data_IF_056582030030
#
_entry.id   IF_056582030030
#
_cell.length_a   1.000
_cell.length_b   1.000
_cell.length_c   1.000
_cell.angle_alpha   90.00
_cell.angle_beta   90.00
_cell.angle_gamma   90.00
#
_symmetry.space_group_name_H-M   'P 1'
#
loop_
_entity.id
_entity.type
_entity.pdbx_description
1 polymer ?
#
# COMPACT_ATOMS: atom_id res chain seq x y z
N UNK A 1 -20.04 -2.27 21.72
CA UNK A 1 -20.31 -1.16 21.36
C UNK A 1 -19.41 -0.08 22.01
N UNK A 2 -18.80 1.06 20.92
CA UNK A 2 -17.31 1.54 21.30
C UNK A 2 -17.81 2.73 22.53
N UNK A 3 -17.32 2.91 23.84
CA UNK A 3 -17.13 3.87 24.79
C UNK A 3 -16.47 5.21 24.02
N UNK A 4 -16.98 6.12 23.47
CA UNK A 4 -16.65 7.39 22.79
C UNK A 4 -16.40 8.33 24.04
N UNK A 5 -17.10 8.45 25.15
CA UNK A 5 -16.82 9.33 26.34
C UNK A 5 -15.42 8.68 26.78
N UNK A 6 -15.15 7.88 26.73
CA UNK A 6 -13.59 7.40 27.45
C UNK A 6 -12.64 7.04 26.32
N UNK A 7 -12.58 7.40 25.30
CA UNK A 7 -11.57 7.01 24.42
C UNK A 7 -10.88 8.01 24.67
N UNK A 8 -9.38 8.07 24.68
CA UNK A 8 -7.74 8.52 24.99
C UNK A 8 -7.25 8.45 23.33
N UNK A 9 -6.97 9.92 23.25
CA UNK A 9 -5.99 9.90 21.84
C UNK A 9 -4.67 9.88 22.18
N UNK A 10 -3.92 9.86 21.24
CA UNK A 10 -2.07 9.87 21.58
C UNK A 10 -1.76 10.03 19.86
N UNK A 11 -1.44 11.38 19.97
CA UNK A 11 -0.07 11.79 18.68
C UNK A 11 1.01 11.21 18.86
N UNK A 12 1.50 11.13 17.63
CA UNK A 12 2.56 10.41 17.26
C UNK A 12 3.27 11.11 15.69
N UNK A 13 4.36 11.84 15.98
CA UNK A 13 5.02 12.91 14.95
C UNK A 13 5.56 11.12 14.14
N UNK A 14 5.46 12.27 12.78
CA UNK A 14 5.87 10.98 11.81
C UNK A 14 7.65 10.79 11.44
N UNK A 15 7.98 9.70 11.23
CA UNK A 15 9.43 9.52 11.12
C UNK A 15 10.06 10.79 10.91
N UNK A 16 11.39 10.97 10.80
CA UNK A 16 12.17 12.25 10.14
C UNK A 16 12.31 12.02 8.68
N UNK A 17 12.50 12.92 8.20
CA UNK A 17 12.46 13.08 6.16
C UNK A 17 10.70 13.07 5.34
N UNK A 18 9.96 12.90 6.58
CA UNK A 18 8.47 12.89 6.33
C UNK A 18 7.92 14.42 5.41
N UNK A 19 8.70 15.16 5.98
CA UNK A 19 7.91 16.63 6.28
C UNK A 19 8.55 17.95 5.23
N UNK A 20 9.69 17.71 4.38
CA UNK A 20 10.49 18.08 3.35
C UNK A 20 9.74 18.12 2.02
N UNK A 21 9.54 17.07 1.46
CA UNK A 21 8.77 16.89 0.37
C UNK A 21 7.46 16.19 0.03
N UNK A 22 6.98 15.97 -0.41
CA UNK A 22 5.23 15.29 -0.65
C UNK A 22 5.19 13.88 -0.58
N UNK A 23 5.56 13.29 0.26
CA UNK A 23 5.72 11.89 1.04
C UNK A 23 4.50 11.32 1.58
N UNK A 24 4.07 10.31 0.35
CA UNK A 24 2.73 9.94 0.49
C UNK A 24 2.96 8.33 1.96
N UNK A 25 1.84 8.93 2.89
CA UNK A 25 1.73 7.99 3.95
C UNK A 25 0.92 6.71 3.49
N UNK A 26 0.68 5.64 4.14
CA UNK A 26 -0.54 4.58 4.15
C UNK A 26 -0.09 3.72 5.95
N UNK A 27 -1.79 4.27 6.51
CA UNK A 27 -1.11 3.59 7.87
C UNK A 27 -2.52 2.48 7.67
N UNK A 28 -2.10 1.21 8.41
CA UNK A 28 -2.76 0.42 8.65
C UNK A 28 -2.87 -0.60 10.16
N UNK A 29 -4.06 -0.89 10.67
CA UNK A 29 -3.84 -2.15 11.49
C UNK A 29 -3.71 -3.26 11.63
N UNK A 30 -3.25 -3.93 11.53
CA UNK A 30 -3.08 -5.70 11.99
C UNK A 30 -4.17 -6.20 12.69
N UNK A 31 -4.24 -7.43 12.33
CA UNK A 31 -4.99 -8.39 12.88
C UNK A 31 -4.82 -8.34 14.42
N UNK A 32 -3.35 -7.96 14.98
CA UNK A 32 -3.07 -8.07 16.07
C UNK A 32 -3.36 -6.89 17.21
N UNK A 33 -3.49 -5.88 16.67
CA UNK A 33 -4.25 -4.40 16.87
C UNK A 33 -2.74 -3.40 16.89
N UNK A 34 -1.64 -3.81 16.07
CA UNK A 34 -0.36 -3.21 15.95
C UNK A 34 -0.69 -2.30 14.79
N UNK A 35 -0.33 -1.19 15.02
CA UNK A 35 -0.37 -0.25 13.71
C UNK A 35 0.72 -0.02 13.26
N UNK A 36 0.93 -0.03 11.85
CA UNK A 36 2.04 -0.26 10.56
C UNK A 36 1.56 1.11 9.59
N UNK A 37 2.95 1.69 9.28
CA UNK A 37 3.05 2.38 8.71
C UNK A 37 4.10 2.17 7.43
N UNK A 38 3.74 2.50 5.89
CA UNK A 38 4.36 2.66 4.70
C UNK A 38 4.84 3.94 4.43
N UNK A 39 5.90 4.42 3.81
CA UNK A 39 6.27 6.11 3.46
C UNK A 39 7.25 5.93 2.15
N UNK A 40 6.28 6.40 1.41
CA UNK A 40 7.25 6.20 -0.16
C UNK A 40 7.77 8.35 -0.11
N UNK A 41 8.49 8.45 -0.31
CA UNK A 41 9.19 10.33 -0.87
C UNK A 41 8.61 10.45 -1.94
N UNK A 42 8.48 11.26 -2.45
CA UNK A 42 7.63 11.91 -4.05
C UNK A 42 9.40 11.28 -5.00
N UNK A 43 8.55 10.66 -6.06
CA UNK A 43 8.90 10.19 -7.04
C UNK A 43 10.80 9.64 -6.64
N UNK A 44 10.42 9.02 -5.36
CA UNK A 44 11.43 7.82 -5.06
C UNK A 44 11.42 6.46 -5.28
N UNK A 45 12.46 5.71 -5.52
CA UNK A 45 12.06 3.88 -5.64
C UNK A 45 11.82 3.12 -4.40
N UNK A 46 12.10 3.89 -2.61
CA UNK A 46 12.00 3.61 -2.19
C UNK A 46 10.47 3.64 -1.34
N UNK A 47 10.15 2.60 -0.70
CA UNK A 47 8.93 2.08 0.12
C UNK A 47 9.68 1.56 1.26
N UNK A 48 9.60 2.74 2.31
CA UNK A 48 10.30 2.36 4.18
C UNK A 48 8.71 2.13 4.86
N UNK A 49 9.23 0.76 5.43
CA UNK A 49 7.96 -0.14 6.62
C UNK A 49 8.21 0.35 7.97
N UNK A 50 7.82 0.91 8.93
CA UNK A 50 7.51 1.30 9.98
C UNK A 50 6.07 0.75 10.71
N UNK A 51 6.93 0.00 12.19
CA UNK A 51 5.67 -0.46 12.84
C UNK A 51 5.79 0.67 14.61
N UNK A 52 4.80 0.76 14.69
CA UNK A 52 4.55 1.73 15.79
C UNK A 52 4.67 1.13 16.95
N UNK A 53 5.35 1.40 18.01
CA UNK A 53 5.82 0.86 19.21
C UNK A 53 5.59 1.25 20.10
N UNK A 54 4.90 0.91 21.60
CA UNK A 54 5.13 1.27 22.51
C UNK A 54 5.53 -0.01 23.56
N UNK A 55 7.12 0.88 24.15
CA UNK A 55 7.53 -0.30 25.00
C UNK A 55 7.07 -0.41 26.54
N UNK A 56 5.83 0.31 27.11
CA UNK A 56 5.16 0.23 28.35
C UNK A 56 6.06 1.23 29.50
N UNK A 57 7.25 2.30 28.54
CA UNK A 57 8.11 3.17 29.67
C UNK A 57 8.13 4.48 28.96
N UNK A 58 7.74 4.66 27.91
CA UNK A 58 7.83 5.74 26.79
C UNK A 58 6.56 5.81 26.08
N UNK A 59 6.47 7.40 25.03
CA UNK A 59 5.55 7.77 24.51
C UNK A 59 5.66 6.77 22.89
N UNK A 60 4.54 6.04 22.19
CA UNK A 60 4.41 5.45 21.26
C UNK A 60 5.68 6.33 20.15
N UNK A 61 6.10 5.59 19.47
CA UNK A 61 7.42 5.98 18.33
C UNK A 61 7.44 4.94 17.25
N UNK A 62 7.37 5.17 16.01
CA UNK A 62 7.95 4.25 14.77
C UNK A 62 9.02 3.88 14.83
N UNK A 63 9.04 2.53 14.96
CA UNK A 63 9.98 1.92 14.60
C UNK A 63 10.65 1.59 12.62
N UNK A 64 11.56 1.64 12.39
CA UNK A 64 12.32 1.36 10.58
C UNK A 64 12.23 0.14 10.76
N UNK A 65 11.39 -1.32 10.14
CA UNK A 65 11.28 -2.42 9.85
C UNK A 65 12.06 -2.79 8.73
N UNK A 66 11.76 -2.59 7.77
CA UNK A 66 12.11 -2.36 6.17
C UNK A 66 12.00 -1.45 5.55
N UNK A 67 12.96 -1.80 4.49
CA UNK A 67 12.95 -0.78 3.36
C UNK A 67 13.07 -1.56 1.83
N UNK A 68 11.87 -1.16 0.99
CA UNK A 68 11.94 -1.97 0.23
C UNK A 68 12.29 -1.52 -1.25
N UNK A 69 13.23 -1.92 -1.91
CA UNK A 69 13.69 -0.89 -3.50
C UNK A 69 12.02 -1.54 -4.48
N UNK A 70 11.61 -0.90 -5.14
CA UNK A 70 10.40 -0.85 -5.96
C UNK A 70 11.21 -0.86 -7.43
N UNK A 71 10.50 -2.09 -8.23
CA UNK A 71 11.40 -2.75 -9.20
C UNK A 71 11.64 -1.69 -10.48
N UNK A 72 10.80 -0.86 -10.82
CA UNK A 72 11.12 0.14 -12.11
C UNK A 72 11.76 1.04 -10.80
N UNK A 73 12.93 1.85 -11.85
CA UNK A 73 13.31 3.04 -11.33
C UNK A 73 13.98 4.17 -11.79
N UNK A 74 12.48 4.30 -12.86
CA UNK A 74 12.47 5.54 -14.05
C UNK A 74 12.29 6.70 -13.63
N UNK A 75 11.28 6.86 -12.65
CA UNK A 75 9.96 8.13 -12.25
C UNK A 75 9.14 7.73 -10.73
N UNK A 76 9.76 6.99 -9.86
CA UNK A 76 9.07 6.55 -8.80
C UNK A 76 7.48 6.74 -8.85
N UNK A 77 7.21 6.49 -7.82
CA UNK A 77 6.02 5.71 -7.42
C UNK A 77 4.76 6.91 -6.48
N UNK A 78 3.39 6.28 -7.02
CA UNK A 78 2.23 6.94 -6.13
C UNK A 78 1.60 5.75 -5.50
N UNK A 79 1.17 6.13 -4.37
CA UNK A 79 -0.10 5.24 -3.60
C UNK A 79 -1.66 5.37 -4.16
N UNK A 80 -2.21 4.34 -4.73
CA UNK A 80 -3.22 3.85 -5.31
C UNK A 80 -4.31 3.29 -4.51
N UNK A 81 -4.12 3.23 -3.45
CA UNK A 81 -5.10 2.75 -1.96
C UNK A 81 -4.30 1.46 -1.93
N UNK A 82 -5.14 0.80 -0.55
CA UNK A 82 -5.21 -0.77 -0.02
C UNK A 82 -6.23 -1.35 -0.20
N UNK A 83 -6.48 -2.57 -0.84
CA UNK A 83 -7.64 -3.43 -0.97
C UNK A 83 -6.91 -4.31 -1.04
N UNK A 84 -7.77 -5.02 -0.52
CA UNK A 84 -7.29 -7.27 -0.79
C UNK A 84 -6.57 -7.44 0.14
N UNK A 85 -5.92 -6.67 1.00
CA UNK A 85 -4.51 -7.32 1.79
C UNK A 85 -3.52 -6.57 1.04
N UNK A 86 -3.41 -5.95 -0.02
CA UNK A 86 -2.42 -5.23 -0.82
C UNK A 86 -2.69 -3.82 -0.78
N UNK A 87 -1.27 -3.58 -0.88
CA UNK A 87 -1.00 -2.05 -1.14
C UNK A 87 -0.81 -2.05 -2.35
N UNK A 88 -1.25 -0.76 -3.36
CA UNK A 88 -1.53 -0.66 -4.47
C UNK A 88 -0.40 0.55 -4.71
N UNK A 89 0.53 0.60 -5.93
CA UNK A 89 1.57 1.58 -6.49
C UNK A 89 1.60 1.59 -7.70
N UNK A 90 1.43 2.44 -8.50
CA UNK A 90 1.82 2.90 -9.76
C UNK A 90 3.27 3.78 -9.90
N UNK A 91 3.52 2.87 -10.38
CA UNK A 91 5.45 3.37 -10.75
C UNK A 91 5.03 4.39 -11.94
N UNK A 92 6.05 5.10 -12.49
CA UNK A 92 5.85 6.37 -13.45
C UNK A 92 7.04 5.64 -14.05
N UNK A 93 7.37 5.67 -15.22
CA UNK A 93 8.52 5.10 -15.95
C UNK A 93 8.71 6.03 -17.24
N UNK A 94 10.36 6.21 -17.69
CA UNK A 94 10.03 6.53 -18.83
C UNK A 94 10.17 6.21 -20.16
N UNK A 95 9.98 4.26 -19.97
CA UNK A 95 9.52 3.47 -20.89
C UNK A 95 8.83 4.56 -21.77
N UNK A 96 8.81 4.42 -23.25
CA UNK A 96 8.18 4.57 -24.22
C UNK A 96 6.87 4.03 -24.81
N UNK A 97 7.43 2.89 -24.55
CA UNK A 97 6.09 1.36 -24.91
C UNK A 97 5.53 1.48 -23.27
N UNK A 98 5.84 1.25 -22.37
CA UNK A 98 5.15 0.96 -20.79
C UNK A 98 5.45 1.93 -20.14
N UNK A 99 5.16 3.08 -19.52
CA UNK A 99 5.29 4.44 -19.10
C UNK A 99 4.45 4.11 -17.61
N UNK A 100 3.70 2.81 -17.52
CA UNK A 100 3.27 2.65 -16.60
C UNK A 100 3.30 1.48 -15.77
N UNK A 101 3.34 1.50 -14.24
CA UNK A 101 3.94 -0.08 -13.82
C UNK A 101 2.76 -0.06 -12.49
N UNK A 102 2.20 -0.93 -12.82
CA UNK A 102 1.33 -1.53 -11.54
C UNK A 102 1.68 -2.20 -10.45
N UNK A 103 2.04 -2.51 -9.03
CA UNK A 103 2.73 -2.98 -7.94
C UNK A 103 1.96 -3.48 -7.19
N UNK A 104 1.84 -4.51 -6.87
CA UNK A 104 1.35 -4.55 -4.87
C UNK A 104 2.17 -5.14 -4.23
N UNK A 105 2.25 -4.73 -3.29
CA UNK A 105 2.21 -5.50 -1.52
C UNK A 105 1.66 -5.98 -1.10
N UNK A 106 1.65 -7.32 -0.94
CA UNK A 106 1.45 -8.11 -0.16
C UNK A 106 1.66 -7.75 1.54
N UNK A 107 0.52 -7.19 2.37
CA UNK A 107 0.72 -6.47 3.67
C UNK A 107 0.74 -7.89 5.00
N UNK A 108 0.90 -9.09 4.39
CA UNK A 108 0.96 -9.94 5.25
C UNK A 108 2.06 -10.46 5.08
N UNK A 109 2.83 -10.87 4.26
CA UNK A 109 4.20 -11.51 3.31
C UNK A 109 5.37 -10.33 3.36
N UNK A 110 4.98 -9.09 3.14
CA UNK A 110 5.85 -7.89 2.60
C UNK A 110 6.37 -8.13 1.35
N UNK A 111 5.85 -8.95 0.09
CA UNK A 111 6.28 -9.68 -0.56
C UNK A 111 5.67 -8.42 -2.08
N UNK A 112 6.92 -8.43 -3.06
CA UNK A 112 6.20 -7.52 -4.26
C UNK A 112 5.83 -7.91 -5.17
N UNK A 113 5.05 -7.61 -6.12
CA UNK A 113 4.76 -8.50 -7.33
C UNK A 113 4.52 -6.95 -8.33
N UNK A 114 5.08 -7.23 -9.31
CA UNK A 114 4.69 -6.24 -10.76
C UNK A 114 3.58 -7.34 -11.36
N UNK A 115 2.48 -6.65 -11.18
CA UNK A 115 1.13 -7.53 -12.34
C UNK A 115 0.61 -6.78 -13.44
N UNK A 116 0.73 -6.04 -14.05
CA UNK A 116 0.63 -4.75 -14.96
C UNK A 116 1.95 -3.63 -15.16
N UNK A 117 1.97 -3.95 -16.67
CA UNK A 117 2.26 -2.38 -17.02
C UNK A 117 1.89 -2.40 -18.76
N UNK A 118 1.67 -0.80 -18.38
CA UNK A 118 0.57 -0.11 -19.28
C UNK A 118 1.26 1.12 -20.37
N UNK A 119 0.36 1.46 -21.22
CA UNK A 119 0.62 2.63 -21.96
C UNK A 119 -0.02 3.47 -21.59
N UNK A 120 -1.12 3.33 -21.02
CA UNK A 120 -2.00 4.46 -20.29
C UNK A 120 -2.06 4.46 -18.99
N UNK A 121 -2.12 5.62 -18.42
CA UNK A 121 -2.21 6.36 -16.70
C UNK A 121 -3.33 5.49 -16.37
N UNK A 122 -3.11 5.11 -14.97
CA UNK A 122 -4.39 4.66 -14.44
C UNK A 122 -4.69 5.64 -13.07
N UNK A 123 -4.12 7.16 -13.35
CA UNK A 123 -4.40 7.98 -12.32
C UNK A 123 -5.75 8.21 -12.24
N UNK A 124 -6.45 8.50 -11.26
CA UNK A 124 -7.93 8.62 -11.07
C UNK A 124 -8.64 7.01 -11.21
N UNK A 125 -7.90 6.33 -11.10
CA UNK A 125 -8.79 4.70 -11.19
C UNK A 125 -8.89 4.27 -9.65
N UNK A 126 -10.20 3.97 -9.33
CA UNK A 126 -10.13 3.36 -8.20
C UNK A 126 -10.41 2.10 -8.25
N UNK A 127 -8.62 1.29 -7.58
CA UNK A 127 -8.99 0.40 -7.74
C UNK A 127 -9.61 -1.13 -7.03
N UNK A 128 -10.03 -1.64 -7.31
CA UNK A 128 -11.72 -2.16 -6.65
C UNK A 128 -10.15 -3.75 -6.62
N UNK A 129 -10.40 -4.00 -5.12
CA UNK A 129 -9.71 -5.14 -4.67
C UNK A 129 -11.01 -6.33 -4.20
N UNK A 130 -11.89 -6.92 -5.18
CA UNK A 130 -12.99 -7.30 -4.30
C UNK A 130 -13.94 -8.00 -5.64
N UNK A 131 -15.13 -8.44 -5.48
CA UNK A 131 -16.40 -8.42 -6.88
C UNK A 131 -16.92 -7.49 -6.51
N UNK A 132 -16.91 -6.80 -7.72
CA UNK A 132 -18.11 -5.35 -7.48
C UNK A 132 -19.43 -5.74 -6.86
N UNK A 133 -20.16 -4.69 -6.63
CA UNK A 133 -21.48 -5.17 -5.43
C UNK A 133 -22.86 -6.06 -6.44
N UNK A 134 -22.52 -5.95 -7.46
CA UNK A 134 -23.45 -6.47 -8.20
C UNK A 134 -22.80 -8.02 -9.00
N UNK A 135 -21.39 -8.30 -8.41
CA UNK A 135 -20.70 -9.93 -9.08
C UNK A 135 -20.92 -10.30 -7.43
N UNK A 136 -22.22 -11.47 -7.43
CA UNK A 136 -22.03 -12.52 -6.35
C UNK A 136 -21.00 -13.36 -6.51
N UNK A 137 -19.44 -14.05 -5.29
CA UNK A 137 -18.76 -14.62 -5.12
C UNK A 137 -19.46 -16.01 -6.29
N UNK A 138 -18.71 -16.20 -7.05
CA UNK A 138 -18.44 -17.30 -8.42
C UNK A 138 -18.42 -18.39 -7.15
N UNK A 139 -19.87 -19.00 -7.16
CA UNK A 139 -20.60 -20.41 -6.32
C UNK A 139 -19.18 -21.29 -7.00
N UNK A 140 -17.98 -22.29 -6.03
CA UNK A 140 -17.35 -22.88 -6.68
C UNK A 140 -17.72 -24.08 -6.78
N UNK A 141 -18.22 -24.05 -7.74
CA UNK A 141 -18.24 -25.53 -9.06
C UNK A 141 -17.26 -25.96 -9.85
N UNK A 142 -17.02 -27.35 -9.49
CA UNK A 142 -15.77 -27.46 -9.83
C UNK A 142 -15.56 -27.15 -11.27
N UNK A 143 -14.70 -26.58 -12.21
CA UNK A 143 -14.90 -26.04 -13.36
C UNK A 143 -14.23 -24.92 -14.11
N UNK A 144 -12.99 -25.80 -14.59
CA UNK A 144 -11.95 -24.91 -15.34
C UNK A 144 -12.82 -23.90 -16.20
N UNK A 145 -11.95 -22.49 -15.94
CA UNK A 145 -11.79 -21.77 -16.89
C UNK A 145 -10.71 -20.43 -16.73
N UNK A 146 -9.77 -20.54 -17.56
CA UNK A 146 -9.10 -19.86 -17.32
C UNK A 146 -9.29 -18.15 -18.24
N UNK A 147 -9.44 -17.05 -17.79
CA UNK A 147 -9.86 -15.70 -18.28
C UNK A 147 -8.84 -14.75 -18.77
N UNK A 148 -7.79 -14.99 -19.19
CA UNK A 148 -7.07 -13.69 -19.56
C UNK A 148 -8.19 -12.45 -19.98
N UNK A 149 -7.86 -11.33 -19.48
CA UNK A 149 -8.54 -10.36 -20.31
C UNK A 149 -7.57 -9.36 -21.06
N UNK A 150 -8.12 -9.32 -22.45
CA UNK A 150 -7.22 -8.77 -23.65
C UNK A 150 -7.10 -7.31 -23.27
#
# INVERSE_FOLDING_TARGET
>A
MLDTRSMGFSVVDLPDGTGENEAQVAILEAANGRIKMFINEHFTTELRYYVLQNDGVGANQWLSEATFNLPVNNGGYIFMGVAGGYLLLQGLGEDDQYPFHLVSLNLKTLQLELFLASKRNNKGAHLFAGFPPSLSLPTLRHGISSLLCH
#
